data_IF_338608518802
#
_entry.id   IF_338608518802
#
_cell.length_a   1.000
_cell.length_b   1.000
_cell.length_c   1.000
_cell.angle_alpha   90.00
_cell.angle_beta   90.00
_cell.angle_gamma   90.00
#
_symmetry.space_group_name_H-M   'P 1'
#
loop_
_entity.id
_entity.type
_entity.pdbx_description
1 polymer ?
#
# COMPACT_ATOMS: atom_id res chain seq x y z
N UNK A 1 17.45 -15.27 4.74
CA UNK A 1 17.20 -14.21 3.87
C UNK A 1 17.36 -12.99 4.32
N UNK A 2 18.47 -12.18 4.31
CA UNK A 2 18.95 -11.05 5.29
C UNK A 2 18.36 -10.30 3.95
N UNK A 3 17.49 -9.38 5.57
CA UNK A 3 17.12 -8.18 5.49
C UNK A 3 17.70 -6.96 5.30
N UNK A 4 17.55 -6.21 4.11
CA UNK A 4 18.08 -5.03 3.84
C UNK A 4 17.93 -3.94 4.27
N UNK A 5 18.08 -4.06 5.86
CA UNK A 5 17.81 -2.64 6.97
C UNK A 5 18.46 -1.72 6.26
N UNK A 6 19.48 -1.59 4.93
CA UNK A 6 20.27 -0.86 4.99
C UNK A 6 19.25 0.18 4.04
N UNK A 7 18.44 -0.11 2.79
CA UNK A 7 17.73 0.26 1.57
C UNK A 7 16.09 1.30 2.11
N UNK A 8 16.07 1.01 3.64
CA UNK A 8 15.36 1.49 3.93
C UNK A 8 14.69 3.10 4.17
N UNK A 9 15.83 3.89 4.80
CA UNK A 9 15.90 5.08 5.50
C UNK A 9 16.63 6.09 4.60
N UNK A 10 16.40 6.70 3.70
CA UNK A 10 16.96 7.57 2.69
C UNK A 10 18.30 7.18 1.77
N UNK A 11 17.81 5.88 1.54
CA UNK A 11 19.32 5.23 0.46
C UNK A 11 18.19 4.76 -0.58
N UNK A 12 18.57 4.60 -1.69
CA UNK A 12 17.93 4.03 -2.85
C UNK A 12 18.79 3.23 -3.00
N UNK A 13 18.32 1.57 -3.20
CA UNK A 13 19.12 0.34 -3.51
C UNK A 13 19.04 0.01 -4.77
N UNK A 14 19.72 -0.44 -5.96
CA UNK A 14 19.54 -0.74 -7.66
C UNK A 14 19.45 -1.98 -7.15
N UNK A 15 19.83 -3.23 -6.34
CA UNK A 15 19.84 -4.33 -6.81
C UNK A 15 18.98 -4.84 -5.32
N UNK A 16 17.27 -5.13 -5.30
CA UNK A 16 16.85 -5.34 -4.25
C UNK A 16 16.68 -7.27 -4.70
N UNK A 17 16.69 -7.70 -3.69
CA UNK A 17 15.81 -9.02 -3.59
C UNK A 17 14.61 -8.75 -4.71
N UNK A 18 14.14 -9.84 -5.39
CA UNK A 18 12.94 -10.22 -6.01
C UNK A 18 12.11 -10.11 -4.65
N UNK A 19 11.38 -10.72 -3.46
CA UNK A 19 10.57 -10.67 -2.44
C UNK A 19 11.79 -9.89 -1.25
N UNK A 20 11.27 -9.01 -0.92
CA UNK A 20 11.56 -8.84 0.25
C UNK A 20 10.59 -8.63 1.89
N UNK A 21 11.22 -9.26 2.86
CA UNK A 21 10.55 -9.75 3.74
C UNK A 21 10.08 -8.56 4.59
N UNK A 22 10.71 -7.47 4.84
CA UNK A 22 10.81 -6.25 5.54
C UNK A 22 9.65 -6.96 6.91
N UNK A 23 8.89 -6.07 7.40
CA UNK A 23 8.52 -6.17 8.50
C UNK A 23 7.15 -8.27 8.83
N UNK A 24 6.96 -8.56 7.56
CA UNK A 24 6.61 -9.61 7.43
C UNK A 24 6.88 -10.73 7.79
N UNK A 25 6.24 -11.64 8.25
CA UNK A 25 6.31 -13.38 8.93
C UNK A 25 6.98 -13.72 8.45
N UNK A 26 7.67 -14.85 8.48
CA UNK A 26 8.52 -15.64 7.52
C UNK A 26 7.79 -16.71 6.94
N UNK A 27 8.16 -16.62 5.35
CA UNK A 27 6.91 -17.00 4.69
C UNK A 27 6.23 -15.80 3.99
N UNK A 28 6.16 -14.94 3.99
CA UNK A 28 5.72 -13.60 3.94
C UNK A 28 6.56 -12.73 3.47
N UNK A 29 6.00 -11.54 2.19
CA UNK A 29 6.86 -10.62 2.11
C UNK A 29 5.68 -9.57 1.83
N UNK A 30 6.87 -8.20 1.69
CA UNK A 30 5.85 -6.99 1.13
C UNK A 30 5.17 -6.76 -0.20
N UNK A 31 4.28 -6.40 -0.94
CA UNK A 31 4.10 -6.71 -1.90
C UNK A 31 4.98 -6.11 -3.11
N UNK A 32 5.12 -6.53 -3.80
CA UNK A 32 5.96 -5.41 -5.11
C UNK A 32 4.61 -4.96 -5.87
N UNK A 33 5.33 -4.07 -6.34
CA UNK A 33 4.61 -2.78 -7.43
C UNK A 33 4.01 -3.93 -8.14
N UNK A 34 4.26 -4.92 -8.77
CA UNK A 34 3.81 -5.70 -9.83
C UNK A 34 2.91 -6.65 -9.30
N UNK A 35 2.67 -6.90 -8.03
CA UNK A 35 2.19 -7.64 -7.32
C UNK A 35 0.59 -6.82 -6.96
N UNK A 36 0.82 -6.03 -6.74
CA UNK A 36 -0.12 -4.66 -6.20
C UNK A 36 -1.07 -4.54 -7.79
N UNK A 37 -0.21 -4.27 -8.52
CA UNK A 37 -0.80 -4.37 -10.09
C UNK A 37 -1.67 -5.27 -10.26
N UNK A 38 -1.06 -6.65 -10.69
CA UNK A 38 -1.83 -8.01 -10.60
C UNK A 38 -3.12 -8.19 -9.80
N UNK A 39 -2.92 -8.00 -8.56
CA UNK A 39 -4.15 -7.49 -7.62
C UNK A 39 -5.12 -6.83 -8.42
N UNK A 40 -4.79 -5.22 -8.55
CA UNK A 40 -5.64 -4.66 -9.35
C UNK A 40 -6.56 -5.38 -11.03
N UNK A 41 -5.28 -5.65 -11.48
CA UNK A 41 -5.88 -6.48 -13.08
C UNK A 41 -6.78 -7.57 -12.73
N UNK A 42 -6.52 -8.70 -11.44
CA UNK A 42 -7.45 -9.96 -11.31
C UNK A 42 -8.94 -9.44 -10.58
N UNK A 43 -9.40 -8.04 -11.13
CA UNK A 43 -11.07 -7.65 -10.86
C UNK A 43 -11.01 -7.67 -12.12
N UNK A 44 -12.27 -7.88 -12.74
CA UNK A 44 -12.96 -7.83 -13.62
C UNK A 44 -13.22 -5.88 -14.40
N UNK A 45 -13.51 -5.27 -13.21
CA UNK A 45 -13.96 -3.77 -12.88
C UNK A 45 -12.56 -3.00 -12.98
N UNK A 46 -11.41 -2.95 -13.48
CA UNK A 46 -9.99 -2.21 -12.84
C UNK A 46 -10.69 -0.86 -12.56
N UNK A 47 -11.53 -0.46 -12.94
CA UNK A 47 -12.31 0.86 -12.67
C UNK A 47 -12.74 1.21 -10.87
N UNK A 48 -13.46 0.10 -10.64
CA UNK A 48 -14.07 -0.35 -9.61
C UNK A 48 -13.15 -0.88 -8.18
N UNK A 49 -12.35 -1.14 -8.58
CA UNK A 49 -11.10 -1.92 -8.18
C UNK A 49 -10.91 -1.05 -6.58
N UNK A 50 -10.61 -0.02 -6.41
CA UNK A 50 -11.05 0.55 -5.24
C UNK A 50 -12.05 0.57 -4.16
N UNK A 51 -13.29 0.52 -5.17
CA UNK A 51 -14.89 0.43 -4.13
C UNK A 51 -14.80 -1.36 -3.74
N UNK A 52 -14.04 -2.29 -4.76
CA UNK A 52 -14.46 -4.17 -4.99
C UNK A 52 -13.36 -3.94 -3.20
N UNK A 53 -12.33 -3.77 -2.99
CA UNK A 53 -11.43 -3.73 -1.80
C UNK A 53 -11.61 -3.19 -0.86
N UNK A 54 -12.18 -2.10 -0.71
CA UNK A 54 -12.30 -1.22 0.65
C UNK A 54 -13.75 -2.03 1.39
N UNK A 55 -13.62 -1.94 2.63
CA UNK A 55 -14.32 -2.51 3.36
C UNK A 55 -16.09 -1.84 3.44
N UNK A 56 -17.25 -2.62 3.89
CA UNK A 56 -18.52 -2.17 3.67
C UNK A 56 -18.69 -1.16 4.82
N UNK A 57 -17.80 -0.55 5.57
CA UNK A 57 -17.91 0.34 7.10
C UNK A 57 -16.68 1.14 7.03
N UNK A 58 -16.63 2.14 7.89
CA UNK A 58 -15.58 3.25 8.22
C UNK A 58 -15.10 4.18 7.19
N UNK A 59 -15.86 4.03 6.11
CA UNK A 59 -14.74 4.99 4.91
C UNK A 59 -16.01 6.37 4.74
N UNK A 60 -15.76 7.73 5.14
CA UNK A 60 -16.58 8.90 5.32
C UNK A 60 -17.28 8.75 3.71
N UNK A 61 -17.72 10.00 3.82
CA UNK A 61 -18.86 10.22 2.84
C UNK A 61 -19.15 9.65 1.82
N UNK A 62 -19.64 8.68 2.26
CA UNK A 62 -20.90 7.36 1.74
C UNK A 62 -19.49 6.63 1.31
N UNK A 63 -18.00 6.56 1.31
CA UNK A 63 -16.94 6.01 0.32
C UNK A 63 -17.15 4.39 0.96
N UNK A 64 -18.32 3.60 1.47
CA UNK A 64 -17.62 2.32 1.99
C UNK A 64 -17.43 1.63 -0.16
N UNK A 65 -17.33 0.41 0.53
CA UNK A 65 -16.77 -0.76 -0.64
C UNK A 65 -17.89 -1.67 -0.73
N UNK A 66 -17.63 -2.60 -1.61
CA UNK A 66 -18.28 -3.41 -1.07
C UNK A 66 -17.79 -5.17 -0.98
N UNK A 67 -16.42 -4.69 -1.08
CA UNK A 67 -15.48 -5.90 -0.13
C UNK A 67 -15.97 -7.21 -0.69
N UNK A 68 -16.33 -7.48 -1.90
CA UNK A 68 -16.53 -8.64 -2.75
C UNK A 68 -15.96 -9.51 -2.58
N UNK A 69 -14.75 -9.47 -2.78
CA UNK A 69 -13.46 -10.27 -2.74
C UNK A 69 -12.91 -10.67 -1.37
N UNK A 70 -13.61 -10.15 0.11
CA UNK A 70 -12.71 -10.00 1.36
C UNK A 70 -12.12 -9.74 1.68
N UNK A 71 -11.53 -8.57 0.64
CA UNK A 71 -10.26 -7.99 0.70
C UNK A 71 -9.92 -6.98 1.91
N UNK A 72 -11.04 -6.18 2.34
CA UNK A 72 -11.73 -5.60 3.22
C UNK A 72 -10.22 -4.63 4.01
N UNK A 73 -9.87 -3.11 2.76
CA UNK A 73 -8.69 -2.45 3.13
C UNK A 73 -9.82 -1.27 4.47
N UNK A 74 -9.20 -1.33 5.40
CA UNK A 74 -10.10 -0.13 6.08
C UNK A 74 -8.97 1.37 5.80
N UNK A 75 -9.89 2.20 6.00
CA UNK A 75 -9.61 3.44 5.60
C UNK A 75 -8.24 4.35 6.92
N UNK A 76 -7.82 3.73 7.38
CA UNK A 76 -6.99 3.65 8.57
C UNK A 76 -5.79 4.91 8.67
N UNK A 77 -6.20 5.74 7.02
CA UNK A 77 -4.69 6.99 7.59
C UNK A 77 -3.45 6.51 7.21
N UNK A 78 -2.74 7.53 7.81
CA UNK A 78 -1.17 7.78 7.64
C UNK A 78 -0.79 8.29 8.48
N UNK A 79 0.67 8.54 9.12
CA UNK A 79 1.49 9.26 9.79
C UNK A 79 2.20 9.95 9.32
N UNK A 80 2.13 11.26 8.92
CA UNK A 80 3.59 11.77 8.88
C UNK A 80 4.71 12.23 9.82
N UNK A 81 5.32 12.47 8.87
CA UNK A 81 7.20 12.68 9.67
C UNK A 81 6.99 13.56 10.62
N UNK A 82 6.44 14.78 10.42
CA UNK A 82 5.48 16.07 11.19
C UNK A 82 5.01 15.59 12.57
N UNK A 83 4.70 14.24 13.11
CA UNK A 83 4.61 14.31 14.19
C UNK A 83 2.76 13.54 14.38
N UNK A 84 1.87 14.08 12.99
CA UNK A 84 0.77 14.14 12.57
C UNK A 84 0.34 12.95 12.02
N UNK A 85 -1.13 12.53 12.31
CA UNK A 85 -1.80 11.88 11.97
C UNK A 85 -2.74 12.42 10.92
N UNK A 86 -2.98 12.01 9.63
CA UNK A 86 -3.92 12.43 8.38
C UNK A 86 -4.62 11.61 8.10
N UNK A 87 -5.98 12.01 7.61
CA UNK A 87 -6.64 10.72 6.42
C UNK A 87 -7.74 9.62 7.25
N UNK A 88 -7.64 9.92 8.49
CA UNK A 88 -8.35 8.96 9.23
C UNK A 88 -10.22 9.22 8.46
N UNK A 89 -10.61 7.89 8.15
CA UNK A 89 -11.87 7.67 7.54
C UNK A 89 -12.03 7.43 6.10
N UNK A 90 -10.91 8.29 5.76
CA UNK A 90 -10.93 9.16 4.31
C UNK A 90 -10.37 8.29 3.73
N UNK A 91 -8.62 7.44 3.62
CA UNK A 91 -7.80 7.13 2.86
C UNK A 91 -7.16 5.77 3.48
N UNK A 92 -6.64 4.92 2.73
CA UNK A 92 -5.64 3.78 3.37
C UNK A 92 -4.45 3.91 2.52
N UNK A 93 -3.55 4.04 2.87
CA UNK A 93 -2.07 4.22 1.97
C UNK A 93 -1.08 3.00 2.12
N UNK A 94 -0.57 2.18 1.77
CA UNK A 94 0.05 0.73 2.05
C UNK A 94 1.37 0.63 1.01
N UNK A 95 2.32 0.17 1.68
CA UNK A 95 3.81 0.15 1.37
C UNK A 95 4.11 -0.91 -0.24
N UNK A 96 4.41 -0.53 -1.01
CA UNK A 96 5.50 -1.82 -1.79
C UNK A 96 6.58 -1.69 -1.42
N UNK A 97 7.02 -2.65 -2.04
CA UNK A 97 8.95 -3.28 -1.56
C UNK A 97 9.52 -2.12 -2.10
N UNK A 98 9.15 -1.57 -3.20
CA UNK A 98 10.00 -0.73 -4.33
C UNK A 98 10.19 0.17 -4.18
N UNK A 99 11.41 0.79 -3.73
CA UNK A 99 12.60 2.21 -3.97
C UNK A 99 11.90 2.84 -4.70
N UNK A 100 11.86 4.12 -5.10
CA UNK A 100 11.82 5.05 -6.74
C UNK A 100 13.50 6.00 -6.17
N UNK A 101 13.35 6.37 -5.30
CA UNK A 101 14.52 7.18 -4.97
C UNK A 101 15.18 7.11 -3.55
N UNK A 102 15.96 7.74 -3.07
CA UNK A 102 16.33 7.88 -1.55
C UNK A 102 14.93 8.46 -0.80
N UNK A 103 14.23 9.04 -1.24
CA UNK A 103 13.19 9.86 -0.37
C UNK A 103 11.69 8.94 -0.67
N UNK A 104 11.36 8.13 -2.01
CA UNK A 104 10.15 7.74 -2.29
C UNK A 104 10.46 5.96 -2.69
N UNK A 105 9.23 5.96 -2.14
CA UNK A 105 8.83 4.39 -2.42
C UNK A 105 7.38 4.51 -3.21
N UNK A 106 7.57 3.04 -3.68
CA UNK A 106 5.77 3.37 -4.42
C UNK A 106 4.89 2.59 -3.30
N UNK A 107 4.10 3.24 -3.41
CA UNK A 107 2.85 2.85 -2.81
C UNK A 107 1.38 2.52 -3.20
N UNK A 108 0.09 1.76 -2.58
CA UNK A 108 -0.94 1.51 -2.64
C UNK A 108 -2.05 2.25 -2.52
N UNK A 109 -2.40 3.13 -2.75
CA UNK A 109 -3.86 3.88 -2.39
C UNK A 109 -4.81 4.32 -2.63
N UNK A 110 -6.26 3.90 -1.81
CA UNK A 110 -7.14 4.04 -2.34
C UNK A 110 -7.63 4.90 -0.91
N UNK A 111 -8.50 5.75 -1.87
CA UNK A 111 -9.52 6.98 -1.58
C UNK A 111 -11.01 6.52 -1.13
N UNK A 112 -11.54 7.25 -0.09
CA UNK A 112 -13.18 7.45 -0.13
C UNK A 112 -14.43 7.93 -0.88
N UNK A 113 -13.19 8.83 -1.79
CA UNK A 113 -14.17 9.61 -2.66
C UNK A 113 -13.54 9.25 -4.27
N UNK A 114 -12.97 7.99 -3.93
CA UNK A 114 -12.39 6.84 -5.35
C UNK A 114 -13.06 5.59 -5.44
N UNK A 115 -13.37 5.42 -6.48
CA UNK A 115 -13.46 4.22 -7.04
C UNK A 115 -12.70 3.27 -7.64
N UNK A 116 -11.69 3.75 -7.82
CA UNK A 116 -10.13 3.08 -8.13
C UNK A 116 -9.36 3.35 -7.51
N UNK A 117 -8.66 2.39 -7.81
CA UNK A 117 -6.88 2.09 -7.15
C UNK A 117 -5.74 2.90 -7.41
N UNK A 118 -4.87 3.52 -6.41
CA UNK A 118 -3.99 4.92 -7.26
C UNK A 118 -2.67 3.42 -7.07
N UNK A 119 -2.06 3.29 -8.27
CA UNK A 119 -0.66 2.78 -7.18
C UNK A 119 0.41 3.68 -8.15
N UNK A 120 0.92 4.76 -7.02
CA UNK A 120 2.01 5.82 -7.18
C UNK A 120 3.22 5.25 -7.24
N UNK A 121 4.05 5.53 -8.32
CA UNK A 121 5.47 5.44 -8.29
C UNK A 121 6.20 5.98 -7.33
N UNK A 122 6.10 7.39 -6.99
CA UNK A 122 6.96 8.24 -6.45
C UNK A 122 6.00 9.43 -5.11
N UNK A 123 5.26 8.64 -4.58
CA UNK A 123 4.19 9.77 -3.60
C UNK A 123 4.37 9.32 -2.05
N UNK A 124 4.73 8.00 -1.89
CA UNK A 124 5.01 7.81 -0.96
C UNK A 124 6.52 7.83 -0.21
N UNK A 125 6.86 9.16 0.74
CA UNK A 125 7.85 9.48 1.36
C UNK A 125 8.24 8.05 2.08
N UNK A 126 9.47 7.76 2.22
CA UNK A 126 9.86 7.04 3.03
C UNK A 126 9.97 7.04 4.71
N UNK A 127 10.26 8.65 5.19
CA UNK A 127 10.05 9.01 6.00
C UNK A 127 8.50 8.77 6.48
N UNK A 128 7.34 8.49 5.92
CA UNK A 128 6.18 8.59 6.22
C UNK A 128 5.76 7.21 7.09
N UNK A 129 4.80 6.73 7.94
CA UNK A 129 4.38 5.54 8.24
C UNK A 129 3.23 4.85 7.57
N UNK A 130 3.01 4.36 6.66
CA UNK A 130 1.90 3.60 5.89
C UNK A 130 1.62 2.52 6.06
N UNK A 131 0.89 1.74 6.58
CA UNK A 131 0.17 0.05 6.38
C UNK A 131 1.37 -0.56 5.53
N UNK A 132 1.05 -1.82 6.03
CA UNK A 132 1.66 -3.11 5.65
C UNK A 132 1.12 -4.09 5.28
N UNK A 133 0.75 -4.40 4.57
CA UNK A 133 0.11 -5.89 4.08
C UNK A 133 0.40 -7.09 3.38
N UNK A 134 0.85 -8.16 3.99
CA UNK A 134 2.33 -9.03 3.74
C UNK A 134 1.25 -10.12 2.35
N UNK A 135 2.07 -10.45 1.34
CA UNK A 135 1.48 -11.42 0.60
C UNK A 135 2.37 -12.76 0.84
N UNK A 136 1.52 -14.08 0.80
CA UNK A 136 2.38 -15.18 0.99
C UNK A 136 3.50 -15.35 0.00
N UNK A 137 4.52 -15.99 0.46
CA UNK A 137 5.57 -17.00 -0.72
C UNK A 137 4.89 -17.68 -1.84
#
# INVERSE_FOLDING_TARGET
MENPIECGNRKYCDSLPTRIRGVCVEGWHLPSRDEWNELIMAVVDTANAGRIFKSQTGWIDGGNGTDSLGFSVLPVGYYHNKGKYYGDGGISRMWSSQSVSDLFATEMRIESNRNSVVLNFASGYKSFALSVRCVKD
#
